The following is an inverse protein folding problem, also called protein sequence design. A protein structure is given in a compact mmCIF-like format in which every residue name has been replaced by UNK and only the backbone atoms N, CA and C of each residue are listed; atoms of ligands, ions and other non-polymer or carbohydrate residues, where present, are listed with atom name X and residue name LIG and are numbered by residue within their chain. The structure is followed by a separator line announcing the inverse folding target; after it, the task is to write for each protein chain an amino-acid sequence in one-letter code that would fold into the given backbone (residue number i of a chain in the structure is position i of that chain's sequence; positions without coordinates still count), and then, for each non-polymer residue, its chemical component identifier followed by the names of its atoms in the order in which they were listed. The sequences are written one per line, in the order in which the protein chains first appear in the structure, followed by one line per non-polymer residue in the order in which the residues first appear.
data_IF_446751856730
#
_entry.id   IF_446751856730
#
_cell.length_a   1.000
_cell.length_b   1.000
_cell.length_c   1.000
_cell.angle_alpha   90.00
_cell.angle_beta   90.00
_cell.angle_gamma   90.00
#
_symmetry.space_group_name_H-M   'P 1'
#
loop_
_entity.id
_entity.type
_entity.pdbx_description
1 polymer ?
#
# COMPACT_ATOMS: atom_id res chain seq x y z
N UNK A 1 -15.47 -14.11 11.95
CA UNK A 1 -14.67 -15.04 12.15
C UNK A 1 -14.95 -15.28 12.35
N UNK A 2 -15.04 -14.88 12.47
CA UNK A 2 -14.34 -14.95 12.01
C UNK A 2 -14.46 -15.29 12.20
N UNK A 3 -14.27 -15.52 12.37
CA UNK A 3 -13.93 -15.80 12.05
C UNK A 3 -14.23 -15.64 12.36
N UNK A 4 -14.03 -14.98 12.61
CA UNK A 4 -13.62 -15.45 13.05
C UNK A 4 -13.85 -15.22 12.86
N UNK A 5 -13.95 -15.58 12.57
CA UNK A 5 -13.18 -15.72 12.62
C UNK A 5 -13.15 -15.28 12.41
N UNK A 6 -13.47 -15.22 12.47
CA UNK A 6 -12.94 -14.92 12.50
C UNK A 6 -12.56 -14.51 11.71
N UNK A 7 -13.05 -14.91 12.00
CA UNK A 7 -12.60 -15.29 12.11
C UNK A 7 -13.07 -14.97 11.61
N UNK A 8 -12.92 -14.89 11.02
CA UNK A 8 -12.49 -15.76 11.31
C UNK A 8 -12.81 -15.60 10.95
N UNK A 9 -12.63 -15.55 10.94
CA UNK A 9 -12.85 -15.87 10.79
C UNK A 9 -12.87 -16.31 10.52
N UNK A 10 -12.89 -15.90 10.13
CA UNK A 10 -12.78 -16.66 10.29
C UNK A 10 -12.74 -16.47 9.79
N UNK A 11 -13.23 -15.75 10.15
CA UNK A 11 -13.14 -16.76 9.63
C UNK A 11 -13.16 -17.16 10.10
N UNK A 12 -13.73 -17.39 9.96
CA UNK A 12 -13.68 -17.87 9.82
C UNK A 12 -13.40 -18.01 10.72
N UNK A 13 -14.17 -18.70 11.38
CA UNK A 13 -13.99 -19.37 11.60
C UNK A 13 -14.19 -19.30 12.02
N UNK A 14 -14.09 -19.24 12.53
CA UNK A 14 -13.77 -19.47 13.24
C UNK A 14 -13.95 -19.84 14.09
N UNK A 15 -13.93 -20.01 14.54
CA UNK A 15 -13.47 -20.35 15.04
C UNK A 15 -12.95 -20.86 15.56
N UNK A 16 -12.32 -21.01 15.96
CA UNK A 16 -11.48 -20.93 16.67
C UNK A 16 -11.28 -20.75 16.71
N UNK A 17 -10.05 -21.71 16.79
CA UNK A 17 -9.58 -21.24 16.91
C UNK A 17 -8.10 -20.63 16.87
N UNK A 18 -7.83 -21.35 17.39
CA UNK A 18 -7.22 -19.73 17.91
C UNK A 18 -5.71 -20.44 18.08
N UNK A 19 -4.87 -21.15 18.57
CA UNK A 19 -3.60 -21.34 18.56
C UNK A 19 -3.07 -21.51 17.25
N UNK A 20 -3.58 -22.05 16.15
CA UNK A 20 -3.85 -22.02 14.57
C UNK A 20 -3.40 -20.21 14.23
N UNK A 21 -4.71 -19.38 15.07
CA UNK A 21 -3.80 -18.01 14.35
C UNK A 21 -2.93 -16.85 14.92
N UNK A 22 -2.60 -17.45 16.19
CA UNK A 22 -1.43 -17.11 17.00
C UNK A 22 -0.61 -17.39 16.20
N UNK A 23 -0.26 -18.60 15.88
CA UNK A 23 1.16 -19.01 15.18
C UNK A 23 1.31 -18.31 13.82
N UNK A 24 0.15 -17.92 12.87
CA UNK A 24 0.32 -16.89 11.68
C UNK A 24 0.22 -15.75 12.20
N UNK A 25 -0.09 -15.07 12.98
CA UNK A 25 -0.43 -13.70 13.52
C UNK A 25 1.12 -13.34 13.82
N UNK A 26 2.15 -14.78 14.68
CA UNK A 26 3.35 -14.18 15.17
C UNK A 26 4.27 -14.06 14.01
N UNK A 27 4.11 -14.68 13.23
CA UNK A 27 5.16 -15.00 12.03
C UNK A 27 4.59 -13.81 11.22
N UNK A 28 3.57 -13.43 10.66
CA UNK A 28 3.14 -11.97 10.39
C UNK A 28 3.69 -11.11 10.55
N UNK A 29 3.32 -10.95 12.65
CA UNK A 29 4.22 -9.88 13.08
C UNK A 29 5.83 -9.64 13.22
N UNK A 30 6.58 -10.64 13.00
CA UNK A 30 7.76 -11.38 12.38
C UNK A 30 8.25 -10.49 11.14
N UNK A 31 7.59 -10.96 10.10
CA UNK A 31 6.97 -10.36 8.66
C UNK A 31 7.58 -8.39 9.25
N UNK A 32 6.22 -8.15 9.66
CA UNK A 32 6.63 -6.21 9.99
C UNK A 32 7.43 -5.94 10.50
N UNK A 33 8.32 -6.53 11.42
CA UNK A 33 8.94 -6.41 11.80
C UNK A 33 10.72 -6.14 10.89
N UNK A 34 10.33 -7.09 10.44
CA UNK A 34 11.55 -7.24 9.26
C UNK A 34 11.78 -5.94 7.83
N UNK A 35 10.13 -5.40 7.73
CA UNK A 35 9.68 -4.39 7.24
C UNK A 35 10.12 -3.11 8.23
N UNK A 36 10.02 -2.98 9.00
CA UNK A 36 10.48 -2.03 9.61
C UNK A 36 12.10 -1.29 10.09
N UNK A 37 12.62 -3.11 9.80
CA UNK A 37 14.28 -2.82 9.22
C UNK A 37 14.92 -3.14 8.10
N UNK A 38 13.73 -2.64 7.42
CA UNK A 38 14.26 -2.52 5.87
C UNK A 38 14.79 -3.83 5.16
N UNK A 39 14.46 -5.02 5.73
CA UNK A 39 15.07 -6.28 5.65
C UNK A 39 13.61 -6.94 4.64
N UNK A 40 13.69 -6.09 3.43
CA UNK A 40 12.73 -6.23 2.74
C UNK A 40 12.53 -8.21 1.95
N UNK A 41 13.46 -8.59 1.51
CA UNK A 41 13.54 -9.52 0.53
C UNK A 41 13.34 -10.94 1.57
N UNK A 42 13.51 -10.50 3.33
CA UNK A 42 13.44 -11.69 4.40
C UNK A 42 11.56 -11.48 4.64
N UNK A 43 11.18 -10.36 4.72
CA UNK A 43 9.89 -9.92 5.12
C UNK A 43 9.21 -10.78 3.78
N UNK A 44 9.26 -10.69 2.38
CA UNK A 44 8.90 -10.58 1.68
C UNK A 44 8.07 -12.29 1.51
N UNK A 45 9.52 -13.27 1.72
CA UNK A 45 9.56 -14.61 1.97
C UNK A 45 8.17 -15.05 2.93
N UNK A 46 7.85 -14.13 3.77
CA UNK A 46 6.87 -14.45 4.63
C UNK A 46 5.53 -14.18 4.27
N UNK A 47 5.82 -12.68 3.59
CA UNK A 47 4.76 -12.04 3.47
C UNK A 47 3.95 -12.51 1.65
N UNK A 48 4.67 -13.16 0.87
CA UNK A 48 4.11 -13.51 -0.09
C UNK A 48 2.84 -14.02 -0.20
N UNK A 49 2.29 -15.13 0.57
CA UNK A 49 1.01 -15.84 0.28
C UNK A 49 -0.01 -14.70 0.75
N UNK A 50 0.35 -13.75 1.11
CA UNK A 50 -0.71 -12.99 1.95
C UNK A 50 -1.46 -12.12 1.08
N UNK A 51 -0.43 -11.28 0.18
CA UNK A 51 -0.91 -10.44 -1.01
C UNK A 51 -1.75 -9.22 -0.76
N UNK A 52 -1.23 -8.22 0.45
CA UNK A 52 -1.73 -7.57 1.20
C UNK A 52 -0.62 -6.42 1.12
N UNK A 53 -1.20 -5.18 1.27
CA UNK A 53 -0.52 -3.80 1.09
C UNK A 53 0.70 -4.48 1.86
N UNK A 54 1.16 -4.75 2.91
CA UNK A 54 3.13 -4.94 3.40
C UNK A 54 3.17 -5.61 2.01
N UNK A 55 2.72 -6.88 2.01
CA UNK A 55 3.35 -7.65 0.46
C UNK A 55 4.01 -6.19 -0.58
N UNK A 56 2.73 -5.88 -0.95
CA UNK A 56 2.95 -4.58 -1.72
C UNK A 56 4.25 -3.62 -1.31
N UNK A 57 4.40 -3.41 -0.30
CA UNK A 57 4.94 -2.45 0.12
C UNK A 57 6.89 -3.17 -0.16
N UNK A 58 6.77 -4.13 0.51
CA UNK A 58 7.66 -5.17 0.16
C UNK A 58 8.42 -4.94 -1.01
N UNK A 59 7.53 -5.44 -1.98
CA UNK A 59 7.60 -5.41 -3.55
C UNK A 59 8.10 -3.77 -4.20
N UNK A 60 6.98 -3.47 -3.63
CA UNK A 60 7.75 -2.01 -4.05
C UNK A 60 9.02 -1.41 -3.72
N UNK A 61 9.68 -1.78 -2.44
CA UNK A 61 10.88 -1.32 -1.75
C UNK A 61 11.92 -1.73 -2.45
N UNK A 62 12.07 -3.03 -3.06
CA UNK A 62 12.93 -3.93 -4.13
C UNK A 62 12.72 -3.78 -5.38
N UNK A 63 11.42 -2.57 -5.82
CA UNK A 63 11.66 -2.55 -7.34
C UNK A 63 10.51 -3.73 -8.11
N UNK A 64 10.00 -4.37 -7.64
CA UNK A 64 9.06 -4.74 -8.15
C UNK A 64 8.00 -3.96 -8.11
N UNK A 65 8.12 -3.20 -9.03
CA UNK A 65 6.48 -2.16 -9.41
C UNK A 65 5.49 -2.65 -9.80
N UNK A 66 5.63 -3.63 -10.80
CA UNK A 66 4.46 -4.09 -11.03
C UNK A 66 2.92 -4.93 -10.33
N UNK A 67 4.31 -5.85 -9.77
CA UNK A 67 3.34 -6.90 -8.85
C UNK A 67 2.95 -6.21 -7.57
N UNK A 68 3.34 -4.81 -7.22
CA UNK A 68 3.17 -3.94 -5.74
C UNK A 68 1.90 -3.30 -6.71
N UNK A 69 1.73 -3.07 -7.95
CA UNK A 69 0.92 -2.16 -8.61
C UNK A 69 -0.72 -3.12 -8.35
N UNK A 70 -0.08 -4.49 -9.26
CA UNK A 70 -1.50 -5.47 -9.16
C UNK A 70 -1.65 -5.55 -7.72
N UNK A 71 -1.56 -6.01 -6.74
CA UNK A 71 -1.48 -6.40 -5.77
C UNK A 71 -2.84 -5.19 -4.95
N UNK A 72 -1.78 -3.83 -5.03
CA UNK A 72 -2.83 -2.60 -3.84
C UNK A 72 -4.31 -2.30 -4.87
N UNK A 73 -4.10 -2.53 -6.23
CA UNK A 73 -4.97 -2.15 -7.24
C UNK A 73 -6.47 -3.47 -6.86
N UNK A 74 -5.88 -4.10 -6.60
CA UNK A 74 -6.88 -5.19 -5.58
C UNK A 74 -7.25 -5.20 -4.61
N UNK A 75 -6.83 -4.85 -3.41
CA UNK A 75 -7.15 -4.36 -2.53
C UNK A 75 -8.86 -3.66 -1.98
N UNK A 76 -9.70 -4.37 -1.39
CA UNK A 76 -11.20 -4.08 -1.83
C UNK A 76 -11.83 -2.67 -1.06
N UNK A 77 -10.54 -2.18 -0.35
CA UNK A 77 -10.82 -0.58 -0.12
C UNK A 77 -9.56 0.49 -0.72
N UNK A 78 -8.91 -0.24 -1.77
CA UNK A 78 -7.89 0.79 -2.25
C UNK A 78 -8.49 2.34 -2.62
N UNK A 79 -9.74 2.02 -3.51
CA UNK A 79 -10.21 3.53 -3.58
C UNK A 79 -10.58 4.77 -2.79
N UNK A 80 -10.93 4.03 -1.33
CA UNK A 80 -10.94 5.03 0.09
C UNK A 80 -10.18 5.00 0.79
N UNK A 81 -8.55 4.20 0.69
CA UNK A 81 -7.79 4.54 1.36
C UNK A 81 -7.09 5.48 0.71
N UNK A 82 -6.59 6.56 1.34
CA UNK A 82 -5.36 7.31 0.38
C UNK A 82 -4.29 6.65 0.49
N UNK A 83 -3.45 6.26 1.32
CA UNK A 83 -2.13 5.52 1.54
C UNK A 83 -2.18 4.88 -0.03
N UNK A 84 -2.98 3.98 -0.03
CA UNK A 84 -2.97 3.07 -0.94
C UNK A 84 -3.03 3.87 -2.66
N UNK A 85 -3.97 5.09 -2.17
CA UNK A 85 -4.10 5.78 -3.46
C UNK A 85 -2.77 6.77 -3.73
N UNK A 86 -2.05 6.91 -2.88
CA UNK A 86 -0.87 7.38 -3.37
C UNK A 86 0.33 6.59 -3.20
N UNK A 87 0.68 5.65 -3.37
CA UNK A 87 0.84 4.25 -3.39
C UNK A 87 0.71 4.46 -4.98
N UNK A 88 -0.16 3.70 -4.99
CA UNK A 88 -0.53 3.30 -6.64
C UNK A 88 -0.19 4.90 -7.37
N UNK A 89 0.00 5.58 -7.18
CA UNK A 89 0.29 7.23 -8.02
C UNK A 89 1.63 6.91 -8.35
N UNK A 90 2.74 6.45 -7.17
CA UNK A 90 4.03 6.42 -7.08
C UNK A 90 3.96 5.32 -8.06
N UNK A 91 4.00 4.11 -7.87
CA UNK A 91 3.54 2.80 -9.02
C UNK A 91 3.25 3.59 -10.47
N UNK A 92 2.25 3.88 -10.90
CA UNK A 92 1.60 4.35 -11.66
C UNK A 92 2.92 5.20 -12.90
N UNK A 93 3.54 6.40 -11.97
CA UNK A 93 4.52 6.48 -12.44
C UNK A 93 5.28 6.31 -13.12
N UNK A 94 5.94 4.91 -12.45
CA UNK A 94 6.96 4.11 -12.33
C UNK A 94 6.89 3.34 -13.59
N UNK A 95 5.79 3.04 -13.52
CA UNK A 95 5.56 2.16 -14.59
C UNK A 95 5.00 2.73 -16.42
N UNK A 96 5.39 4.56 -16.03
CA UNK A 96 5.08 4.99 -17.02
C UNK A 96 3.99 5.62 -17.74
N UNK A 97 3.01 5.54 -17.01
CA UNK A 97 1.77 5.58 -16.47
C UNK A 97 0.97 7.11 -15.89
N UNK A 98 2.01 8.53 -16.46
CA UNK A 98 1.88 9.23 -15.59
C UNK A 98 -0.17 10.09 -15.68
N UNK A 99 -0.82 10.09 -16.37
CA UNK A 99 -1.76 10.33 -16.16
C UNK A 99 -3.06 9.76 -15.04
N UNK A 100 -2.46 8.12 -15.37
CA UNK A 100 -3.30 7.51 -14.09
C UNK A 100 -2.42 7.61 -12.49
N UNK A 101 -1.23 8.39 -12.64
CA UNK A 101 -0.42 8.89 -11.57
C UNK A 101 -1.23 9.62 -10.94
N UNK A 102 -1.22 10.71 -11.81
CA UNK A 102 -1.64 12.34 -11.51
C UNK A 102 -3.45 11.71 -10.92
N UNK A 103 -3.92 11.01 -11.32
CA UNK A 103 -5.32 10.58 -10.94
C UNK A 103 -5.18 9.83 -9.79
N UNK A 104 -4.98 8.96 -9.41
CA UNK A 104 -4.43 8.73 -7.66
C UNK A 104 -4.02 9.12 -7.12
N UNK A 105 -3.06 10.61 -7.12
CA UNK A 105 -2.74 10.97 -6.34
C UNK A 105 -3.76 12.52 -6.13
N UNK A 106 -4.03 12.78 -6.78
CA UNK A 106 -5.59 13.71 -6.67
C UNK A 106 -6.36 13.31 -5.78
N UNK A 107 -6.81 11.78 -6.20
CA UNK A 107 -7.64 10.99 -4.74
C UNK A 107 -7.04 11.21 -3.92
N UNK A 108 -6.14 10.41 -3.53
CA UNK A 108 -5.35 10.39 -2.24
C UNK A 108 -5.12 12.16 -1.53
N UNK A 109 -5.21 13.34 -2.32
CA UNK A 109 -4.88 14.14 -1.32
C UNK A 109 -6.63 14.31 -1.11
N UNK A 110 -7.62 13.99 -1.70
CA UNK A 110 -9.16 14.23 -1.76
C UNK A 110 -9.16 14.02 -0.40
N UNK A 111 -9.31 12.58 -0.04
CA UNK A 111 -9.10 11.52 1.46
C UNK A 111 -8.11 12.14 2.06
N UNK A 112 -6.86 12.67 2.06
CA UNK A 112 -6.48 13.19 2.93
C UNK A 112 -5.55 14.62 2.50
N UNK A 113 -6.16 15.32 3.12
CA UNK A 113 -5.20 16.69 2.63
C UNK A 113 -4.30 16.61 2.59
N UNK A 114 -3.37 16.36 3.62
CA UNK A 114 -2.57 16.48 4.24
C UNK A 114 -1.43 15.81 2.72
N UNK A 115 -1.73 15.06 2.30
CA UNK A 115 -1.18 14.28 1.12
C UNK A 115 -0.12 15.14 0.25
N UNK A 116 -0.93 16.30 -0.16
CA UNK A 116 -0.69 17.52 -0.57
C UNK A 116 0.76 18.26 -0.43
N UNK A 117 1.02 18.16 0.86
CA UNK A 117 2.43 18.15 1.46
C UNK A 117 3.37 17.18 0.94
N UNK A 118 2.98 16.21 1.70
CA UNK A 118 3.80 14.79 1.80
C UNK A 118 4.24 14.73 0.05
N UNK A 119 3.17 15.14 -0.88
CA UNK A 119 3.36 15.36 -2.49
C UNK A 119 4.74 16.13 -2.83
N UNK A 120 4.53 17.65 -2.31
CA UNK A 120 5.67 18.58 -2.36
C UNK A 120 7.46 17.45 -1.79
N UNK A 121 7.15 17.12 -1.40
CA UNK A 121 8.34 16.77 -0.52
C UNK A 121 8.86 15.54 -1.03
N UNK A 122 8.58 14.70 -1.93
CA UNK A 122 8.50 13.61 -2.37
C UNK A 122 8.48 13.76 -4.25
N UNK A 123 10.33 13.10 -4.65
CA UNK A 123 10.66 14.13 -5.64
C UNK A 123 9.94 13.18 -6.99
N UNK A 124 9.34 11.79 -6.46
CA UNK A 124 8.80 11.28 -7.72
C UNK A 124 7.16 11.96 -7.61
N UNK A 125 6.29 12.58 -6.57
CA UNK A 125 5.40 13.38 -6.96
C UNK A 125 5.82 14.71 -7.14
N UNK A 126 6.46 15.30 -6.45
CA UNK A 126 6.69 17.01 -6.68
C UNK A 126 7.26 17.15 -8.35
N UNK A 127 7.63 15.72 -9.02
CA UNK A 127 8.17 16.02 -10.52
C UNK A 127 6.53 16.27 -11.27
N UNK A 128 5.52 15.56 -10.66
CA UNK A 128 3.81 15.48 -11.14
C UNK A 128 3.42 16.57 -11.27
N UNK A 129 3.56 17.40 -9.95
CA UNK A 129 3.00 18.40 -9.85
C UNK A 129 3.78 19.55 -10.22
N UNK A 130 4.29 19.55 -10.34
CA UNK A 130 5.26 20.91 -11.43
C UNK A 130 4.81 20.27 -12.82
N UNK A 131 4.61 19.03 -13.37
CA UNK A 131 4.78 19.35 -14.97
C UNK A 131 3.51 19.29 -15.04
N UNK A 132 2.68 18.63 -14.44
CA UNK A 132 1.17 19.34 -15.07
C UNK A 132 0.31 20.38 -13.85
N UNK A 133 0.90 21.03 -13.17
CA UNK A 133 0.48 22.38 -12.91
C UNK A 133 -0.71 22.28 -11.78
N UNK A 134 -0.31 20.66 -11.05
CA UNK A 134 -1.16 20.60 -9.76
C UNK A 134 -1.20 21.79 -9.17
N UNK A 135 -2.46 22.09 -8.40
CA UNK A 135 -2.53 23.22 -7.02
C UNK A 135 -1.65 24.62 -7.17
N UNK A 136 -1.96 24.56 -8.88
CA UNK A 136 -1.37 25.84 -9.29
C UNK A 136 -1.87 27.35 -8.06
N UNK A 137 -3.26 27.04 -8.09
CA UNK A 137 -3.84 28.47 -7.41
C UNK A 137 -3.25 28.96 -5.90
N UNK A 138 -2.50 27.60 -4.95
CA UNK A 138 -2.27 27.90 -3.66
C UNK A 138 -0.85 28.32 -4.13
N UNK A 139 -0.30 28.76 -5.44
CA UNK A 139 0.81 29.44 -5.58
C UNK A 139 1.16 30.76 -5.76
N UNK A 140 -0.59 30.89 -5.73
CA UNK A 140 -0.87 32.91 -6.91
C UNK A 140 -1.57 33.81 -5.75
#
# INVERSE_FOLDING_TARGET
RAVDFRFNLHRRGMKQDTVYTTEVDAEYMHAVELLKKRRYEEALTILRPYEDRNTALAYMSLGYDAAAYRILRAEPDAASTPDIQYMLAILASRLGDEEQAVTYFLRSVELRESLKFRGNLDPEISRLIRKYGLFREDFE
#
